data_IF_646637577187
#
_entry.id   IF_646637577187
#
_cell.length_a   1.000
_cell.length_b   1.000
_cell.length_c   1.000
_cell.angle_alpha   90.00
_cell.angle_beta   90.00
_cell.angle_gamma   90.00
#
_symmetry.space_group_name_H-M   'P 1'
#
loop_
_entity.id
_entity.type
_entity.pdbx_description
1 polymer ?
#
# COMPACT_ATOMS: atom_id res chain seq x y z
N UNK A 1 35.21 -2.71 6.32
CA UNK A 1 34.26 -1.54 6.07
C UNK A 1 33.37 -1.56 4.49
N UNK A 2 34.65 -1.80 3.50
CA UNK A 2 33.70 -0.98 2.61
C UNK A 2 32.99 -3.00 1.82
N UNK A 3 32.60 -3.89 2.41
CA UNK A 3 31.82 -4.67 2.14
C UNK A 3 30.36 -4.57 3.20
N UNK A 4 30.55 -4.32 4.24
CA UNK A 4 28.89 -3.47 4.46
C UNK A 4 28.44 -1.89 3.61
N UNK A 5 29.09 -1.26 3.11
CA UNK A 5 28.66 -0.05 2.05
C UNK A 5 28.28 -0.83 1.11
N UNK A 6 28.81 -1.32 0.36
CA UNK A 6 28.64 -2.76 -0.89
C UNK A 6 27.08 -3.20 -0.52
N UNK A 7 26.85 -3.96 0.59
CA UNK A 7 25.72 -4.64 0.67
C UNK A 7 24.72 -3.95 0.78
N UNK A 8 24.72 -2.69 1.16
CA UNK A 8 23.56 -1.78 1.96
C UNK A 8 23.49 -0.97 0.16
N UNK A 9 24.08 -0.91 -0.65
CA UNK A 9 24.14 -0.04 -2.04
C UNK A 9 23.41 -1.17 -2.86
N UNK A 10 23.80 -2.55 -3.12
CA UNK A 10 22.97 -3.66 -3.43
C UNK A 10 21.76 -3.86 -3.19
N UNK A 11 21.40 -4.05 -1.87
CA UNK A 11 20.02 -3.82 -0.92
C UNK A 11 18.92 -3.07 -1.44
N UNK A 12 19.66 -1.38 -1.65
CA UNK A 12 18.71 -0.58 -2.29
C UNK A 12 18.74 -0.38 -3.82
N UNK A 13 19.57 -1.17 -4.16
CA UNK A 13 19.33 -1.10 -6.23
C UNK A 13 18.11 -2.00 -6.29
N UNK A 14 18.43 -3.32 -5.46
CA UNK A 14 17.48 -4.70 -5.18
C UNK A 14 16.26 -3.74 -4.82
N UNK A 15 16.17 -2.86 -4.03
CA UNK A 15 14.60 -2.78 -3.08
C UNK A 15 14.20 -1.69 -4.58
N UNK A 16 14.88 -0.56 -4.86
CA UNK A 16 14.14 0.32 -6.38
C UNK A 16 13.86 -0.67 -7.41
N UNK A 17 14.80 -1.24 -8.06
CA UNK A 17 14.29 -1.78 -9.26
C UNK A 17 13.21 -3.45 -8.86
N UNK A 18 13.10 -3.78 -7.65
CA UNK A 18 12.16 -4.89 -7.32
C UNK A 18 10.47 -3.97 -7.17
N UNK A 19 10.56 -2.87 -6.55
CA UNK A 19 9.64 -2.32 -6.15
C UNK A 19 8.77 -1.72 -7.55
N UNK A 20 9.71 -1.38 -8.20
CA UNK A 20 9.01 -0.50 -9.98
C UNK A 20 8.55 -1.69 -10.29
N UNK A 21 8.98 -3.07 -10.60
CA UNK A 21 8.61 -3.86 -11.19
C UNK A 21 7.24 -4.74 -10.54
N UNK A 22 7.70 -4.83 -9.37
CA UNK A 22 6.33 -5.34 -8.61
C UNK A 22 5.05 -4.19 -8.55
N UNK A 23 5.18 -2.83 -8.41
CA UNK A 23 4.09 -2.31 -8.56
C UNK A 23 3.39 -1.78 -9.68
N UNK A 24 4.23 -2.44 -10.77
CA UNK A 24 3.72 -2.07 -12.38
C UNK A 24 2.86 -3.47 -12.22
N UNK A 25 3.77 -4.43 -11.80
CA UNK A 25 2.96 -6.05 -11.98
C UNK A 25 1.65 -6.31 -11.04
N UNK A 26 1.76 -6.05 -10.14
CA UNK A 26 0.52 -5.70 -9.25
C UNK A 26 -0.59 -4.62 -9.74
N UNK A 27 -0.23 -3.70 -10.54
CA UNK A 27 -1.22 -3.13 -11.33
C UNK A 27 -1.90 -3.24 -12.40
N UNK A 28 -1.17 -3.91 -13.36
CA UNK A 28 -1.29 -4.88 -14.21
C UNK A 28 -2.53 -5.81 -13.80
N UNK A 29 -1.97 -6.94 -12.96
CA UNK A 29 -3.24 -7.72 -12.74
C UNK A 29 -4.30 -7.17 -11.74
N UNK A 30 -4.59 -6.25 -10.80
CA UNK A 30 -5.53 -5.09 -10.38
C UNK A 30 -6.58 -4.94 -11.45
N UNK A 31 -5.61 -4.35 -12.26
CA UNK A 31 -6.93 -3.45 -14.06
C UNK A 31 -6.98 -4.86 -14.49
N UNK A 32 -6.51 -5.74 -14.47
CA UNK A 32 -6.80 -7.24 -15.23
C UNK A 32 -8.17 -7.96 -14.38
N UNK A 33 -8.65 -7.41 -13.21
CA UNK A 33 -9.69 -7.98 -12.57
C UNK A 33 -10.49 -6.59 -12.26
N UNK A 34 -10.42 -5.54 -13.22
CA UNK A 34 -11.26 -4.40 -12.85
C UNK A 34 -10.93 -3.64 -11.84
N UNK A 35 -10.14 -3.53 -11.29
CA UNK A 35 -9.64 -2.34 -10.01
C UNK A 35 -9.13 -1.95 -10.90
N UNK A 36 -9.10 0.14 -10.69
CA UNK A 36 -8.32 0.77 -10.84
C UNK A 36 -7.23 1.44 -10.00
N UNK A 37 -6.15 1.31 -9.86
CA UNK A 37 -5.11 1.69 -9.17
C UNK A 37 -4.39 2.92 -8.77
N UNK A 38 -5.18 3.52 -10.52
CA UNK A 38 -4.60 4.39 -10.94
C UNK A 38 -5.37 5.63 -11.23
N UNK A 39 -6.18 6.68 -11.37
CA UNK A 39 -7.27 7.38 -11.75
C UNK A 39 -6.48 8.04 -12.77
N UNK A 40 -6.83 8.56 -14.16
CA UNK A 40 -5.93 9.44 -14.97
C UNK A 40 -7.52 10.58 -15.11
N UNK A 41 -7.01 11.90 -15.11
CA UNK A 41 -7.89 12.58 -15.18
C UNK A 41 -7.27 13.95 -16.39
N UNK A 42 -8.68 13.53 -17.47
CA UNK A 42 -8.39 14.35 -18.45
C UNK A 42 -10.05 15.02 -18.55
N UNK A 43 -9.42 16.59 -18.83
CA UNK A 43 -8.75 17.34 -18.45
C UNK A 43 -8.34 17.52 -17.24
N UNK A 44 -7.16 17.62 -16.67
CA UNK A 44 -6.51 17.71 -15.27
C UNK A 44 -7.10 18.82 -14.24
N UNK A 45 -7.01 18.22 -13.49
CA UNK A 45 -8.16 18.48 -12.09
C UNK A 45 -7.00 19.90 -11.16
N UNK A 46 -7.80 20.70 -10.93
CA UNK A 46 -7.03 21.15 -9.38
C UNK A 46 -7.35 20.56 -8.23
N UNK A 47 -6.12 20.38 -7.46
CA UNK A 47 -6.26 19.75 -6.42
C UNK A 47 -5.62 20.73 -5.07
N UNK A 48 -5.72 20.20 -3.76
CA UNK A 48 -4.76 20.80 -2.91
C UNK A 48 -4.27 19.81 -1.90
N UNK A 49 -2.76 19.63 -2.69
CA UNK A 49 -1.78 18.98 -1.73
C UNK A 49 -1.30 19.65 -0.65
N UNK A 50 -0.88 19.02 0.25
CA UNK A 50 0.11 19.21 1.34
C UNK A 50 1.70 19.25 1.16
N UNK A 51 2.22 19.93 0.81
CA UNK A 51 3.72 19.58 0.33
C UNK A 51 4.66 20.93 1.37
N UNK A 52 5.57 19.91 1.84
CA UNK A 52 6.88 20.41 2.67
C UNK A 52 7.19 19.39 3.53
N UNK A 53 8.49 19.93 4.74
CA UNK A 53 8.50 19.50 5.41
C UNK A 53 7.42 19.14 6.66
N UNK A 54 7.51 18.38 7.69
CA UNK A 54 6.78 18.48 8.79
C UNK A 54 6.26 20.02 9.16
N UNK A 55 7.70 20.57 9.30
CA UNK A 55 7.70 21.68 10.26
C UNK A 55 7.19 23.04 9.27
N UNK A 56 7.22 22.64 8.00
CA UNK A 56 7.01 23.25 7.06
C UNK A 56 5.92 23.67 6.09
N UNK A 57 4.69 22.72 6.46
CA UNK A 57 3.85 21.91 5.73
C UNK A 57 2.65 23.27 5.09
N UNK A 58 2.58 23.36 4.00
CA UNK A 58 1.44 24.48 3.41
C UNK A 58 0.54 23.94 2.22
N UNK A 59 -0.76 24.51 2.27
CA UNK A 59 -1.21 23.71 1.37
C UNK A 59 -1.13 24.37 0.00
N UNK A 60 -1.06 23.48 -1.27
CA UNK A 60 -0.72 24.31 -2.10
C UNK A 60 -1.88 23.09 -3.44
N UNK A 61 -2.13 24.30 -3.87
CA UNK A 61 -3.04 24.09 -5.05
C UNK A 61 -2.13 23.77 -6.67
N UNK A 62 -2.37 22.34 -7.05
CA UNK A 62 -1.64 21.57 -7.96
C UNK A 62 -2.30 21.69 -8.67
N UNK A 63 -2.03 21.35 -10.15
CA UNK A 63 -2.96 20.70 -11.30
C UNK A 63 -2.49 19.04 -11.56
N UNK A 64 -3.60 18.45 -11.22
CA UNK A 64 -3.15 17.18 -11.44
C UNK A 64 -3.71 16.27 -12.42
N UNK A 65 -2.70 15.08 -13.07
CA UNK A 65 -3.41 14.75 -14.17
C UNK A 65 -3.99 13.04 -13.82
N UNK A 66 -3.07 12.54 -12.53
CA UNK A 66 -3.30 11.29 -11.91
C UNK A 66 -3.43 11.71 -10.82
N UNK A 67 -3.95 10.12 -9.88
CA UNK A 67 -3.57 10.07 -8.25
C UNK A 67 -3.98 8.73 -8.42
N UNK A 68 -3.52 7.99 -7.18
CA UNK A 68 -3.74 7.18 -6.38
C UNK A 68 -4.99 6.91 -5.66
N UNK A 69 -6.04 5.46 -6.11
CA UNK A 69 -6.69 5.54 -5.29
C UNK A 69 -6.57 4.99 -4.16
N UNK A 70 -7.95 4.31 -3.34
CA UNK A 70 -7.37 3.54 -2.26
C UNK A 70 -7.05 2.11 -2.67
N UNK A 71 -7.04 1.42 -3.68
CA UNK A 71 -6.75 0.45 -3.81
C UNK A 71 -5.13 0.54 -4.68
N UNK A 72 -4.96 1.79 -5.28
CA UNK A 72 -3.53 1.86 -5.80
C UNK A 72 -2.77 2.32 -4.29
N UNK A 73 -3.19 2.69 -3.13
CA UNK A 73 -2.55 3.24 -2.52
C UNK A 73 -2.13 1.94 -1.44
N UNK A 74 -3.18 0.59 -1.34
CA UNK A 74 -3.10 -0.34 -0.53
C UNK A 74 -1.68 -1.48 -1.47
N UNK A 75 -1.94 -1.03 -2.90
CA UNK A 75 -1.00 -2.23 -3.63
C UNK A 75 0.58 -1.40 -3.01
N UNK A 76 1.04 0.08 -3.35
CA UNK A 76 2.08 0.60 -2.75
C UNK A 76 2.48 0.13 -1.83
N UNK A 77 1.43 0.09 -0.46
CA UNK A 77 1.89 -0.64 0.96
C UNK A 77 2.70 -1.92 0.53
N UNK A 78 1.59 -2.46 0.17
CA UNK A 78 2.31 -4.03 -0.59
C UNK A 78 3.84 -4.64 -1.11
N UNK A 79 3.75 -3.43 -2.05
CA UNK A 79 4.99 -3.23 -2.86
C UNK A 79 6.02 -2.80 -1.97
N UNK A 80 6.19 -1.83 -1.17
CA UNK A 80 6.67 -1.37 -0.15
C UNK A 80 7.58 -2.62 0.79
N UNK A 81 6.79 -3.33 1.34
CA UNK A 81 6.71 -4.51 2.53
C UNK A 81 7.56 -5.60 1.60
N UNK A 82 7.26 -5.59 0.19
CA UNK A 82 7.94 -7.02 -0.62
C UNK A 82 9.39 -6.53 -1.13
N UNK A 83 8.89 -5.03 -0.89
CA UNK A 83 10.56 -4.39 -1.48
C UNK A 83 11.80 -4.76 0.00
N UNK A 84 11.26 -4.23 0.84
CA UNK A 84 11.61 -4.08 1.98
C UNK A 84 12.52 -5.84 2.42
N UNK A 85 12.00 -6.83 2.28
CA UNK A 85 11.93 -8.37 1.93
C UNK A 85 13.30 -8.30 1.16
N UNK A 86 12.78 -8.03 0.19
CA UNK A 86 14.04 -8.22 -1.14
C UNK A 86 15.33 -7.64 -0.73
N UNK A 87 15.03 -6.25 0.07
CA UNK A 87 16.16 -5.18 0.55
C UNK A 87 17.13 -6.28 1.17
N UNK A 88 16.36 -6.63 2.25
CA UNK A 88 17.32 -7.76 3.78
C UNK A 88 17.47 -8.94 3.09
N UNK A 89 17.03 -9.54 1.82
CA UNK A 89 17.67 -10.75 1.55
C UNK A 89 18.98 -10.26 0.72
N UNK A 90 18.86 -9.40 -0.33
CA UNK A 90 20.37 -8.77 -0.60
C UNK A 90 21.27 -8.06 -0.03
N UNK A 91 20.53 -7.74 1.04
CA UNK A 91 22.07 -7.33 2.27
C UNK A 91 22.32 -8.64 2.93
N UNK A 92 21.34 -9.59 3.61
CA UNK A 92 22.18 -10.82 4.52
C UNK A 92 22.87 -11.98 3.79
N UNK A 93 22.65 -11.68 2.33
CA UNK A 93 22.32 -12.98 0.76
C UNK A 93 22.18 -14.25 1.65
N UNK A 94 20.92 -14.34 2.40
CA UNK A 94 20.45 -15.44 2.86
C UNK A 94 18.88 -15.69 3.60
N UNK A 95 18.10 -16.24 2.67
CA UNK A 95 16.75 -16.62 3.08
C UNK A 95 16.19 -17.08 4.52
N UNK A 96 17.31 -17.90 4.62
CA UNK A 96 16.88 -18.45 6.42
C UNK A 96 17.22 -17.27 7.08
N UNK A 97 17.84 -16.57 7.43
CA UNK A 97 18.04 -15.23 8.30
C UNK A 97 17.11 -13.98 8.25
N UNK A 98 16.42 -13.80 7.06
CA UNK A 98 14.98 -12.86 6.76
C UNK A 98 13.70 -13.33 7.14
N UNK A 99 13.45 -14.97 6.66
CA UNK A 99 12.10 -15.52 6.61
C UNK A 99 12.35 -16.28 7.75
N UNK A 100 12.24 -15.73 8.83
CA UNK A 100 11.61 -16.34 10.16
C UNK A 100 10.13 -16.89 10.28
N UNK A 101 9.69 -17.56 11.59
CA UNK A 101 8.44 -17.96 11.00
C UNK A 101 7.63 -16.64 11.26
N UNK A 102 7.81 -15.34 11.84
CA UNK A 102 7.31 -14.42 12.18
C UNK A 102 7.42 -13.92 10.95
N UNK A 103 8.26 -13.65 10.41
CA UNK A 103 7.99 -12.99 8.88
C UNK A 103 7.45 -13.19 7.80
N UNK A 104 7.25 -14.63 7.83
CA UNK A 104 6.73 -15.96 6.96
C UNK A 104 5.60 -15.50 6.84
N UNK A 105 4.42 -15.53 8.01
CA UNK A 105 3.23 -14.54 8.55
C UNK A 105 3.47 -13.64 8.16
N UNK A 106 4.21 -12.82 8.64
CA UNK A 106 3.76 -11.11 8.15
C UNK A 106 3.74 -10.95 7.01
N UNK A 107 4.48 -11.39 5.78
CA UNK A 107 4.39 -11.18 4.42
C UNK A 107 3.11 -11.86 4.31
N UNK A 108 2.40 -12.94 4.38
CA UNK A 108 1.58 -13.90 3.87
C UNK A 108 0.05 -13.10 4.72
N UNK A 109 0.56 -12.43 5.63
CA UNK A 109 -0.70 -11.09 5.63
C UNK A 109 -0.71 -10.36 5.09
N UNK A 110 0.44 -9.67 4.85
CA UNK A 110 0.24 -8.70 3.62
C UNK A 110 -0.12 -9.06 2.37
N UNK A 111 0.20 -9.88 1.77
CA UNK A 111 -0.28 -10.62 0.55
C UNK A 111 -1.39 -11.02 0.84
N UNK A 112 -2.20 -11.76 1.47
CA UNK A 112 -3.48 -11.61 1.57
C UNK A 112 -4.51 -10.17 1.65
N UNK A 113 -4.06 -9.51 2.91
CA UNK A 113 -4.94 -7.99 3.24
C UNK A 113 -4.74 -7.05 2.03
N UNK A 114 -3.81 -6.83 1.64
CA UNK A 114 -3.33 -5.80 0.76
C UNK A 114 -4.04 -6.11 -0.76
N UNK A 115 -4.01 -6.92 -1.45
CA UNK A 115 -5.29 -7.49 -2.54
C UNK A 115 -7.22 -7.20 -1.61
N UNK A 116 -7.14 -7.70 -0.73
CA UNK A 116 -8.17 -7.91 -0.34
C UNK A 116 -8.89 -6.22 0.26
N UNK A 117 -7.90 -5.54 1.01
CA UNK A 117 -8.02 -3.62 1.11
C UNK A 117 -7.99 -3.37 -0.81
N UNK A 118 -7.07 -3.57 -0.93
CA UNK A 118 -7.73 -3.12 -2.79
C UNK A 118 -9.28 -3.07 -2.96
N UNK A 119 -9.42 -4.50 -2.82
CA UNK A 119 -10.59 -4.70 -3.45
C UNK A 119 -11.70 -4.35 -2.81
N UNK A 120 -11.93 -4.47 -1.23
CA UNK A 120 -12.83 -3.00 -0.24
C UNK A 120 -12.97 -2.40 -0.66
N UNK A 121 -11.95 -1.15 -1.22
CA UNK A 121 -11.44 0.25 -1.23
C UNK A 121 -11.74 0.94 -2.46
N UNK A 122 -11.88 -0.41 -3.46
CA UNK A 122 -12.52 -0.17 -4.73
C UNK A 122 -13.71 -0.40 -4.65
N UNK A 123 -14.47 -1.36 -3.82
CA UNK A 123 -16.24 -1.21 -3.82
C UNK A 123 -17.03 -0.69 -3.08
N UNK A 124 -16.37 -0.10 -1.78
CA UNK A 124 -16.20 1.20 -1.20
C UNK A 124 -16.84 2.60 -1.95
N UNK A 125 -15.50 2.78 -2.83
CA UNK A 125 -15.69 4.11 -3.71
C UNK A 125 -17.15 3.84 -4.44
N UNK A 126 -16.87 2.67 -5.56
CA UNK A 126 -18.70 2.51 -5.90
C UNK A 126 -19.81 2.31 -5.56
N UNK A 127 -19.92 1.94 -4.73
CA UNK A 127 -20.60 2.28 -3.91
C UNK A 127 -21.45 2.83 -2.76
N UNK A 128 -20.31 3.99 -2.58
CA UNK A 128 -20.53 5.44 -2.68
C UNK A 128 -20.75 6.17 -3.64
N UNK A 129 -20.34 6.38 -5.05
CA UNK A 129 -20.78 6.95 -5.77
C UNK A 129 -22.03 6.99 -6.72
N UNK A 130 -22.33 5.50 -6.38
CA UNK A 130 -23.77 5.09 -6.82
C UNK A 130 -24.76 6.10 -5.87
N UNK A 131 -24.77 5.94 -5.23
CA UNK A 131 -25.71 7.41 -4.17
C UNK A 131 -25.61 8.71 -4.32
N UNK A 132 -26.82 9.48 -4.76
CA UNK A 132 -27.01 10.25 -5.23
C UNK A 132 -26.50 11.74 -3.79
N UNK A 133 -26.83 11.48 -2.89
CA UNK A 133 -26.52 12.16 -1.68
C UNK A 133 -24.61 12.53 -1.27
N UNK A 134 -24.03 11.01 -2.21
CA UNK A 134 -22.70 11.60 -1.93
C UNK A 134 -22.27 12.39 -2.92
N UNK A 135 -22.48 13.17 -3.61
CA UNK A 135 -22.56 14.07 -4.63
C UNK A 135 -22.54 15.85 -3.95
N UNK A 136 -23.93 15.42 -2.98
CA UNK A 136 -24.26 16.29 -2.35
C UNK A 136 -23.04 16.62 -1.39
N UNK A 137 -22.45 16.02 -0.78
CA UNK A 137 -21.52 16.12 0.62
C UNK A 137 -20.33 15.14 0.28
N UNK A 138 -19.58 15.39 -0.56
CA UNK A 138 -18.55 14.82 -0.93
C UNK A 138 -17.48 14.82 0.14
N UNK A 139 -17.18 15.61 0.86
CA UNK A 139 -16.50 15.09 2.12
C UNK A 139 -17.16 14.88 3.32
N UNK A 140 -18.03 14.38 3.10
CA UNK A 140 -18.35 13.63 4.13
C UNK A 140 -18.81 11.96 3.86
N UNK A 141 -19.10 11.73 2.20
CA UNK A 141 -19.01 10.78 1.51
C UNK A 141 -17.66 10.00 1.64
N UNK A 142 -16.41 11.48 0.91
CA UNK A 142 -14.94 10.56 1.50
C UNK A 142 -14.18 10.01 2.80
N UNK A 143 -14.67 11.03 4.20
CA UNK A 143 -14.49 10.54 5.53
C UNK A 143 -15.73 9.08 5.87
N UNK A 144 -16.49 9.08 5.32
CA UNK A 144 -16.82 7.68 5.52
C UNK A 144 -16.59 6.45 4.88
N UNK A 145 -15.83 6.69 3.63
CA UNK A 145 -15.42 5.85 3.05
C UNK A 145 -13.58 5.87 3.64
N UNK A 146 -13.40 6.47 4.03
CA UNK A 146 -11.74 6.50 5.07
C UNK A 146 -12.57 5.76 5.86
N UNK A 147 -13.34 6.15 6.59
CA UNK A 147 -13.38 5.40 8.38
C UNK A 147 -13.51 3.60 7.84
N UNK A 148 -14.53 3.57 7.21
CA UNK A 148 -14.58 2.04 6.57
C UNK A 148 -13.58 1.34 6.33
N UNK A 149 -12.68 1.79 5.54
CA UNK A 149 -11.67 1.29 5.06
C UNK A 149 -10.01 1.18 6.02
N UNK A 150 -10.00 2.21 7.03
CA UNK A 150 -9.59 2.23 8.12
C UNK A 150 -10.03 1.23 9.44
N UNK A 151 -11.13 0.85 9.45
CA UNK A 151 -11.98 0.41 10.29
C UNK A 151 -12.08 -1.64 9.35
N UNK A 152 -12.05 -1.40 8.31
CA UNK A 152 -11.83 -2.92 7.13
C UNK A 152 -10.27 -3.28 8.06
N UNK A 153 -9.18 -2.19 7.40
CA UNK A 153 -8.29 -2.70 7.99
C UNK A 153 -7.44 -2.97 9.11
N UNK A 154 -8.21 -2.29 9.99
CA UNK A 154 -8.01 -2.61 11.32
C UNK A 154 -8.37 -4.13 11.81
N UNK A 155 -9.84 -4.59 11.89
CA UNK A 155 -10.39 -5.74 11.94
C UNK A 155 -9.71 -6.52 11.37
N UNK A 156 -8.89 -6.60 10.04
CA UNK A 156 -8.19 -7.68 9.53
C UNK A 156 -6.49 -7.56 10.14
N UNK A 157 -5.90 -6.28 10.15
CA UNK A 157 -4.87 -6.72 10.81
C UNK A 157 -5.22 -7.59 12.70
N UNK A 158 -6.20 -6.99 13.61
CA UNK A 158 -6.37 -7.61 14.89
C UNK A 158 -6.63 -9.40 14.44
N UNK A 159 -7.46 -9.68 13.40
CA UNK A 159 -7.75 -11.02 13.11
C UNK A 159 -6.80 -11.93 13.08
N UNK A 160 -5.67 -11.06 11.70
CA UNK A 160 -4.82 -11.59 11.25
C UNK A 160 -3.71 -11.76 12.70
N UNK A 161 -3.40 -10.84 13.71
CA UNK A 161 -2.53 -11.37 15.10
C UNK A 161 -3.35 -12.08 15.91
N UNK A 162 -4.41 -12.34 16.12
CA UNK A 162 -5.15 -13.04 16.45
C UNK A 162 -4.69 -14.47 15.86
N UNK A 163 -4.67 -15.16 14.95
CA UNK A 163 -4.46 -15.95 14.03
C UNK A 163 -3.14 -16.70 14.25
N UNK A 164 -2.42 -15.74 13.99
CA UNK A 164 -0.75 -15.51 14.46
C UNK A 164 -0.47 -15.88 16.18
N UNK A 165 -1.32 -15.73 16.69
CA UNK A 165 -1.41 -16.10 18.33
C UNK A 165 -1.47 -17.36 18.23
N UNK A 166 -2.74 -17.57 18.25
CA UNK A 166 -3.30 -18.81 17.81
C UNK A 166 -2.42 -20.30 17.48
N UNK A 167 -1.82 -19.83 16.23
CA UNK A 167 -0.52 -20.38 15.43
C UNK A 167 1.03 -19.90 16.70
N UNK A 168 0.92 -19.51 17.73
CA UNK A 168 2.30 -19.65 18.81
C UNK A 168 3.38 -18.86 17.73
N UNK A 169 2.70 -17.69 16.74
CA UNK A 169 3.96 -17.14 15.91
C UNK A 169 4.03 -16.02 16.58
N UNK A 170 4.80 -15.75 17.55
CA UNK A 170 5.41 -14.29 18.52
C UNK A 170 6.74 -13.82 17.48
N UNK A 171 6.59 -12.31 17.59
CA UNK A 171 7.77 -11.77 16.81
C UNK A 171 8.89 -12.48 17.91
N UNK A 172 10.47 -12.42 17.24
CA UNK A 172 11.18 -12.78 18.48
C UNK A 172 11.97 -11.53 19.38
#
# INVERSE_FOLDING_TARGET
MASHKLRMLFGAAASIVFAWYCFHGLSWLARGVGIIPIVHYDPPVDQWILIGDPMLQSWHKVRVSEDFTLAGIALIFLTLVLSYYVARVAYHLSFAKVFTRHDRWFVAGWMIGAPLMAALGHMLVLLVFEHSWAHRWPMLAGAAVLIAFAVSAKLFADSWRWIMRRRRVHAI
#
